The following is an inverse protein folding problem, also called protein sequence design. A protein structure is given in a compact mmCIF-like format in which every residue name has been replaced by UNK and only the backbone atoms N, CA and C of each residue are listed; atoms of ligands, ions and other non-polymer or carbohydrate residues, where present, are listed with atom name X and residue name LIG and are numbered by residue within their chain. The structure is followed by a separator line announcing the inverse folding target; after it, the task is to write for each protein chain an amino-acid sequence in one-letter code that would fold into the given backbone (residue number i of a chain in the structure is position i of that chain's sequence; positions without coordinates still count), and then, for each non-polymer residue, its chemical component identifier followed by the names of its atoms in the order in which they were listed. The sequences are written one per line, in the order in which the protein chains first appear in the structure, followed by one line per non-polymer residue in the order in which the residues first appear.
data_IF_675916043661
#
_entry.id   IF_675916043661
#
_cell.length_a   1.000
_cell.length_b   1.000
_cell.length_c   1.000
_cell.angle_alpha   90.00
_cell.angle_beta   90.00
_cell.angle_gamma   90.00
#
_symmetry.space_group_name_H-M   'P 1'
#
loop_
_entity.id
_entity.type
_entity.pdbx_description
1 polymer ?
#
# COMPACT_ATOMS: atom_id res chain seq x y z
N UNK A 1 2.51 -25.15 -18.35
CA UNK A 1 2.55 -23.70 -17.53
C UNK A 1 3.93 -22.74 -17.64
N UNK A 2 3.52 -22.17 -17.76
CA UNK A 2 4.00 -20.49 -18.15
C UNK A 2 4.57 -19.68 -17.08
N UNK A 3 6.11 -20.31 -16.75
CA UNK A 3 7.08 -19.07 -15.94
C UNK A 3 7.02 -18.35 -16.16
N UNK A 4 6.19 -17.37 -15.41
CA UNK A 4 6.25 -15.94 -16.04
C UNK A 4 7.62 -15.60 -15.24
N UNK A 5 8.61 -14.97 -16.01
CA UNK A 5 9.80 -14.83 -15.41
C UNK A 5 9.64 -13.24 -15.94
N UNK A 6 9.44 -12.95 -14.84
CA UNK A 6 9.45 -11.32 -13.94
C UNK A 6 11.02 -10.82 -14.20
N UNK A 7 11.12 -10.16 -15.35
CA UNK A 7 12.43 -9.54 -15.67
C UNK A 7 11.77 -8.08 -14.98
N UNK A 8 11.75 -7.94 -13.13
CA UNK A 8 11.85 -6.34 -13.19
C UNK A 8 13.25 -5.74 -12.52
N UNK A 9 13.48 -4.77 -13.28
CA UNK A 9 14.37 -3.99 -12.68
C UNK A 9 14.66 -3.17 -11.54
N UNK A 10 15.58 -3.78 -10.43
CA UNK A 10 15.73 -2.65 -9.61
C UNK A 10 14.76 -1.37 -9.42
N UNK A 11 15.19 -0.56 -10.33
CA UNK A 11 14.44 0.76 -10.60
C UNK A 11 13.01 0.62 -11.13
N UNK A 12 12.76 -0.63 -11.49
CA UNK A 12 11.10 -0.55 -11.42
C UNK A 12 10.03 -1.08 -10.65
N UNK A 13 11.12 -1.81 -10.00
CA UNK A 13 10.15 -2.53 -8.41
C UNK A 13 10.39 -1.46 -7.58
N UNK A 14 11.40 -0.27 -7.65
CA UNK A 14 11.70 1.15 -6.39
C UNK A 14 10.41 2.18 -7.17
N UNK A 15 10.41 2.27 -8.68
CA UNK A 15 8.78 2.84 -8.73
C UNK A 15 7.66 2.01 -8.29
N UNK A 16 7.48 0.90 -8.63
CA UNK A 16 6.68 0.41 -8.30
C UNK A 16 5.84 0.47 -7.16
N UNK A 17 6.95 0.14 -6.07
CA UNK A 17 6.48 0.60 -4.39
C UNK A 17 6.40 1.85 -4.05
N UNK A 18 6.54 3.10 -5.07
CA UNK A 18 6.28 4.80 -4.88
C UNK A 18 4.94 4.75 -4.95
N UNK A 19 4.81 3.96 -6.25
CA UNK A 19 3.13 4.37 -6.84
C UNK A 19 2.41 4.14 -5.86
N UNK A 20 2.64 2.39 -5.38
CA UNK A 20 1.80 1.35 -4.17
C UNK A 20 1.43 2.45 -3.04
N UNK A 21 2.68 3.06 -2.22
CA UNK A 21 2.58 3.85 -1.57
C UNK A 21 1.70 5.67 -1.80
N UNK A 22 2.15 6.05 -2.42
CA UNK A 22 0.87 6.75 -3.14
C UNK A 22 -0.53 6.76 -3.49
N UNK A 23 -0.81 5.68 -3.99
CA UNK A 23 -1.99 4.83 -3.76
C UNK A 23 -3.04 4.76 -2.53
N UNK A 24 -2.10 3.91 -1.65
CA UNK A 24 -2.62 3.27 -0.07
C UNK A 24 -2.65 5.13 0.44
N UNK A 25 -2.25 5.93 0.25
CA UNK A 25 -2.40 7.11 0.89
C UNK A 25 -3.44 7.64 0.78
N UNK A 26 -3.19 8.10 -0.53
CA UNK A 26 -5.09 8.24 -1.28
C UNK A 26 -6.53 7.96 -1.07
N UNK A 27 -6.06 6.66 -0.77
CA UNK A 27 -7.24 5.58 -0.43
C UNK A 27 -7.93 6.06 0.79
N UNK A 28 -6.56 6.23 1.85
CA UNK A 28 -6.87 6.15 2.89
C UNK A 28 -7.48 7.52 3.32
N UNK A 29 -6.60 8.83 2.66
CA UNK A 29 -7.61 10.13 2.66
C UNK A 29 -8.38 10.25 2.13
N UNK A 30 -9.10 9.78 0.71
CA UNK A 30 -10.63 9.50 0.40
C UNK A 30 -11.51 9.02 1.61
N UNK A 31 -11.21 7.79 2.30
CA UNK A 31 -11.97 6.97 2.78
C UNK A 31 -11.96 8.18 3.87
N UNK A 32 -10.86 8.70 4.82
CA UNK A 32 -10.94 9.45 5.98
C UNK A 32 -11.79 10.65 5.79
N UNK A 33 -11.55 11.55 4.41
CA UNK A 33 -12.39 12.65 4.05
C UNK A 33 -13.92 12.66 3.73
N UNK A 34 -13.93 11.22 2.58
CA UNK A 34 -15.82 10.52 2.76
C UNK A 34 -16.30 10.63 4.12
N UNK A 35 -15.89 9.89 4.55
CA UNK A 35 -16.56 9.64 5.93
C UNK A 35 -16.47 10.88 7.07
N UNK A 36 -15.60 11.56 7.31
CA UNK A 36 -15.67 13.12 7.53
C UNK A 36 -16.71 14.20 7.33
N UNK A 37 -16.84 14.10 6.44
CA UNK A 37 -17.75 14.73 5.09
C UNK A 37 -18.97 14.20 5.59
N UNK A 38 -19.33 13.51 5.17
CA UNK A 38 -20.69 12.51 5.57
C UNK A 38 -20.94 12.69 7.26
N UNK A 39 -20.13 12.12 8.05
CA UNK A 39 -20.77 12.68 9.09
C UNK A 39 -21.26 14.26 9.36
N UNK A 40 -20.16 15.23 9.18
CA UNK A 40 -20.91 16.39 9.35
C UNK A 40 -21.90 17.08 8.70
N UNK A 41 -22.12 16.41 7.07
CA UNK A 41 -23.74 16.78 6.75
C UNK A 41 -24.49 16.20 7.37
N UNK A 42 -24.40 15.10 7.77
CA UNK A 42 -25.02 14.26 8.70
C UNK A 42 -25.53 14.68 10.09
N UNK A 43 -24.56 15.51 10.48
CA UNK A 43 -24.82 15.71 12.34
C UNK A 43 -25.65 16.81 12.28
N UNK A 44 -26.83 17.38 11.53
CA UNK A 44 -27.62 18.50 11.74
C UNK A 44 -29.35 17.62 11.50
N UNK A 45 -29.03 16.23 10.67
CA UNK A 45 -30.60 16.15 10.81
C UNK A 45 -30.75 14.95 12.28
N UNK A 46 -31.49 15.08 12.85
CA UNK A 46 -31.96 14.28 14.22
C UNK A 46 -33.18 13.67 13.96
N UNK A 47 -32.19 11.95 13.67
CA UNK A 47 -33.19 11.11 12.49
C UNK A 47 -32.41 9.57 12.70
N UNK A 48 -33.27 8.80 13.38
CA UNK A 48 -33.07 7.01 13.23
C UNK A 48 -31.89 6.68 11.90
N UNK A 49 -32.38 7.57 11.18
CA UNK A 49 -31.61 7.03 9.49
C UNK A 49 -30.19 7.67 9.68
N UNK A 50 -29.87 8.62 10.97
CA UNK A 50 -28.48 8.84 10.54
C UNK A 50 -27.67 7.65 11.79
N UNK A 51 -28.38 7.28 12.95
CA UNK A 51 -27.33 5.98 13.64
C UNK A 51 -27.39 4.76 12.52
N UNK A 52 -28.33 4.61 11.72
CA UNK A 52 -28.13 3.19 10.68
C UNK A 52 -26.65 3.99 9.64
N UNK A 53 -26.89 5.66 9.20
CA UNK A 53 -25.57 5.61 8.21
C UNK A 53 -24.38 5.70 9.12
N UNK A 54 -24.24 5.95 10.25
CA UNK A 54 -23.34 6.06 11.38
C UNK A 54 -22.62 5.03 11.97
N UNK A 55 -23.17 3.88 11.45
CA UNK A 55 -23.19 2.27 12.10
C UNK A 55 -22.14 1.78 10.64
N UNK A 56 -23.14 2.43 9.57
CA UNK A 56 -22.17 2.09 8.12
C UNK A 56 -20.73 2.49 8.03
N UNK A 57 -21.07 3.83 8.23
CA UNK A 57 -19.83 4.59 8.38
C UNK A 57 -18.50 4.12 9.47
N UNK A 58 -19.31 3.43 10.53
CA UNK A 58 -18.18 3.15 11.28
C UNK A 58 -17.54 1.55 11.04
N UNK A 59 -18.50 0.97 10.07
CA UNK A 59 -18.07 -1.02 9.90
C UNK A 59 -17.15 -0.60 8.52
N UNK A 60 -17.09 0.75 7.90
CA UNK A 60 -16.07 0.75 6.66
C UNK A 60 -15.02 1.48 7.40
N UNK A 61 -15.10 1.88 8.58
CA UNK A 61 -13.71 2.41 8.82
C UNK A 61 -13.06 1.03 10.15
N UNK A 62 -13.98 0.06 10.40
CA UNK A 62 -13.11 -1.03 11.07
C UNK A 62 -12.84 -2.38 9.97
N UNK A 63 -13.37 -3.01 9.17
CA UNK A 63 -13.15 -4.17 8.68
C UNK A 63 -12.46 -3.90 7.51
N UNK A 64 -13.28 -3.45 6.22
CA UNK A 64 -12.67 -3.47 5.06
C UNK A 64 -11.92 -2.71 4.65
N UNK A 65 -11.11 -1.31 5.16
CA UNK A 65 -10.23 -0.31 4.66
C UNK A 65 -9.29 -0.62 5.60
N UNK A 66 -9.07 -0.82 6.73
CA UNK A 66 -8.43 -1.65 7.07
C UNK A 66 -7.67 -2.87 7.29
N UNK A 67 -8.58 -3.97 7.10
CA UNK A 67 -7.49 -4.94 6.42
C UNK A 67 -7.21 -4.75 5.09
N UNK A 68 -7.80 -4.20 4.08
CA UNK A 68 -7.47 -3.67 3.06
C UNK A 68 -5.87 -3.20 2.75
N UNK A 69 -5.96 -2.01 3.63
CA UNK A 69 -4.76 -0.98 3.84
C UNK A 69 -3.47 -1.93 4.66
N UNK A 70 -3.85 -2.88 5.40
CA UNK A 70 -3.00 -3.82 6.20
C UNK A 70 -2.74 -4.56 5.28
N UNK A 71 -3.18 -4.66 4.28
CA UNK A 71 -2.48 -5.95 3.11
C UNK A 71 -1.58 -5.02 2.51
N UNK A 72 -1.99 -4.09 2.04
CA UNK A 72 -1.26 -3.63 0.84
C UNK A 72 -0.06 -2.52 1.59
N UNK A 73 0.15 -2.17 2.84
CA UNK A 73 1.02 -2.05 3.67
C UNK A 73 1.92 -3.26 3.71
N UNK A 74 1.15 -4.95 3.87
CA UNK A 74 2.28 -5.54 3.81
C UNK A 74 2.88 -6.00 2.69
N UNK A 75 2.30 -5.93 1.80
CA UNK A 75 2.91 -5.90 0.40
C UNK A 75 3.88 -5.35 -0.23
N UNK A 76 4.07 -3.70 0.05
CA UNK A 76 4.59 -2.87 0.23
C UNK A 76 6.02 -3.25 0.74
N UNK A 77 6.00 -3.25 2.21
CA UNK A 77 6.80 -4.61 3.19
C UNK A 77 7.69 -5.02 2.42
N UNK A 78 7.47 -5.84 1.80
CA UNK A 78 7.79 -6.95 1.54
C UNK A 78 8.00 -6.71 0.21
N UNK A 79 7.90 -5.86 -0.40
CA UNK A 79 8.27 -4.92 -1.64
C UNK A 79 9.80 -4.23 -1.66
N UNK A 80 9.54 -3.69 -0.55
CA UNK A 80 10.75 -3.40 0.47
C UNK A 80 12.15 -4.05 0.55
N UNK A 81 12.14 -5.34 1.04
CA UNK A 81 12.84 -6.20 1.46
C UNK A 81 13.18 -6.78 0.27
N UNK A 82 12.88 -7.32 -0.95
CA UNK A 82 13.30 -7.95 -1.73
C UNK A 82 13.86 -6.66 -2.29
N UNK A 83 13.97 -5.56 -2.72
CA UNK A 83 14.38 -4.15 -3.11
C UNK A 83 15.59 -4.46 -2.65
N UNK A 84 16.10 -4.57 -1.36
CA UNK A 84 16.67 -4.14 -0.52
C UNK A 84 17.89 -5.45 -0.99
N UNK A 85 17.25 -6.40 -0.41
CA UNK A 85 17.86 -7.51 -1.48
C UNK A 85 18.61 -7.92 -2.63
N UNK A 86 18.12 -7.46 -3.77
CA UNK A 86 18.40 -7.26 -5.04
C UNK A 86 19.70 -6.17 -5.26
N UNK A 87 19.54 -5.22 -4.47
CA UNK A 87 20.48 -4.06 -4.32
C UNK A 87 21.96 -4.98 -3.76
N UNK A 88 21.93 -5.94 -2.65
CA UNK A 88 22.83 -6.46 -1.80
C UNK A 88 23.38 -6.89 -2.94
N UNK A 89 22.45 -8.27 -3.56
CA UNK A 89 23.16 -9.08 -4.58
C UNK A 89 24.11 -8.44 -5.62
N UNK A 90 23.50 -7.41 -5.96
CA UNK A 90 23.48 -6.11 -6.97
C UNK A 90 25.41 -6.11 -6.88
N UNK A 91 25.70 -5.04 -5.29
CA UNK A 91 26.93 -4.98 -4.52
C UNK A 91 27.57 -6.26 -4.57
N UNK A 92 27.38 -7.17 -3.98
CA UNK A 92 27.96 -8.54 -3.99
C UNK A 92 28.42 -9.40 -5.49
N UNK A 93 27.92 -9.35 -6.54
CA UNK A 93 28.12 -9.58 -7.75
C UNK A 93 29.30 -8.73 -8.33
N UNK A 94 29.25 -7.33 -7.78
CA UNK A 94 30.11 -6.52 -8.51
C UNK A 94 31.57 -6.43 -7.68
N UNK A 95 31.05 -6.82 -6.82
CA UNK A 95 32.46 -7.19 -5.65
C UNK A 95 33.54 -8.51 -6.01
N UNK A 96 32.59 -9.56 -6.45
CA UNK A 96 33.17 -10.57 -7.32
C UNK A 96 33.63 -10.12 -8.16
N UNK A 97 33.15 -9.68 -9.13
CA UNK A 97 33.51 -9.76 -10.73
C UNK A 97 35.62 -8.63 -10.63
N UNK A 98 34.93 -7.71 -9.73
CA UNK A 98 36.58 -6.77 -9.27
C UNK A 98 37.49 -7.27 -8.91
N UNK A 99 37.26 -8.20 -7.63
CA UNK A 99 37.90 -9.23 -7.16
C UNK A 99 38.68 -10.37 -7.95
N UNK A 100 37.98 -11.09 -9.05
CA UNK A 100 38.53 -12.15 -9.75
C UNK A 100 39.21 -11.41 -11.14
N UNK A 101 39.27 -10.18 -11.64
CA UNK A 101 40.04 -9.21 -12.61
C UNK A 101 41.55 -9.23 -11.73
N UNK A 102 41.72 -9.40 -10.58
CA UNK A 102 43.20 -8.94 -9.77
C UNK A 102 43.80 -10.15 -9.65
#
# INVERSE_FOLDING_TARGET
MGTTNIKMSVHDLQTTLQTLQSSIEEFSSYTDTFRTGTRDQLKNFNSDFIEKVDAILDNMNDDINKDLLKDMYAIHAAGKEMLEEMKKADEEASEMIRSGQS
#
